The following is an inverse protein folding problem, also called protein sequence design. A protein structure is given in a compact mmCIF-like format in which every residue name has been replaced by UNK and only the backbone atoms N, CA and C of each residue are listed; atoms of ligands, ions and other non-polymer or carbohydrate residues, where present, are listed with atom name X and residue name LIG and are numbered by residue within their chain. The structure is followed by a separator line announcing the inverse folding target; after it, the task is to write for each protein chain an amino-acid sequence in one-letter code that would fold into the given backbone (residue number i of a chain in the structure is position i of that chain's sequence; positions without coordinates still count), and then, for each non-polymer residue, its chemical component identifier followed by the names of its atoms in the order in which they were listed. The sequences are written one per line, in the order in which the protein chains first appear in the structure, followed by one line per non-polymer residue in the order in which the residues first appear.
data_IF_198309668888
#
_entry.id   IF_198309668888
#
_cell.length_a   1.000
_cell.length_b   1.000
_cell.length_c   1.000
_cell.angle_alpha   90.00
_cell.angle_beta   90.00
_cell.angle_gamma   90.00
#
_symmetry.space_group_name_H-M   'P 1'
#
loop_
_entity.id
_entity.type
_entity.pdbx_description
1 polymer ?
#
# COMPACT_ATOMS: atom_id res chain seq x y z
N UNK A 1 -7.79 15.39 12.82
CA UNK A 1 -7.43 15.02 13.88
C UNK A 1 -8.25 13.75 14.73
N UNK A 2 -7.16 13.01 15.59
CA UNK A 2 -8.11 11.69 16.00
C UNK A 2 -9.29 11.87 16.95
N UNK A 3 -9.30 13.28 17.39
CA UNK A 3 -10.82 13.41 18.36
C UNK A 3 -11.50 13.60 17.27
N UNK A 4 -11.44 14.40 16.24
CA UNK A 4 -12.57 14.37 15.60
C UNK A 4 -13.14 13.54 14.76
N UNK A 5 -12.29 12.23 14.36
CA UNK A 5 -12.89 10.81 14.00
C UNK A 5 -13.89 10.26 15.30
N UNK A 6 -13.11 10.20 16.40
CA UNK A 6 -13.76 9.84 17.84
C UNK A 6 -15.23 10.01 17.70
N UNK A 7 -15.27 11.80 17.80
CA UNK A 7 -16.69 11.95 18.07
C UNK A 7 -17.12 11.79 16.43
N UNK A 8 -17.18 11.75 15.86
CA UNK A 8 -17.58 11.62 14.48
C UNK A 8 -18.17 9.79 14.80
N UNK A 9 -17.58 8.95 14.87
CA UNK A 9 -18.06 7.24 15.37
C UNK A 9 -18.87 7.55 16.80
N UNK A 10 -18.60 8.66 17.41
CA UNK A 10 -19.02 7.96 19.09
C UNK A 10 -18.41 7.39 19.70
N UNK A 11 -17.03 7.32 20.14
CA UNK A 11 -16.20 6.32 20.26
C UNK A 11 -14.88 6.86 21.05
N UNK A 12 -14.97 6.98 22.68
CA UNK A 12 -13.71 7.42 23.14
C UNK A 12 -12.72 7.63 22.61
N UNK A 13 -11.38 7.84 22.58
CA UNK A 13 -10.12 8.11 21.54
C UNK A 13 -9.52 6.53 21.91
N UNK A 14 -9.37 6.21 23.45
CA UNK A 14 -9.04 5.39 23.83
C UNK A 14 -9.89 3.65 22.82
N UNK A 15 -11.07 3.97 23.10
CA UNK A 15 -11.79 2.67 21.94
C UNK A 15 -10.91 2.76 20.82
N UNK A 16 -11.20 3.93 20.49
CA UNK A 16 -10.78 3.91 18.98
C UNK A 16 -9.14 3.29 18.36
N UNK A 17 -8.53 3.69 19.37
CA UNK A 17 -7.28 3.25 19.06
C UNK A 17 -6.82 2.14 19.39
N UNK A 18 -7.69 1.64 20.42
CA UNK A 18 -7.56 -0.20 20.62
C UNK A 18 -8.26 -1.40 19.41
N UNK A 19 -9.17 -0.77 19.01
CA UNK A 19 -10.27 -0.97 18.25
C UNK A 19 -9.44 -1.19 16.14
N UNK A 20 -8.54 0.14 16.75
CA UNK A 20 -7.69 -0.05 15.02
C UNK A 20 -6.62 -0.50 15.70
N UNK A 21 -5.86 -1.34 16.17
CA UNK A 21 -4.68 -1.48 16.79
C UNK A 21 -5.07 -3.11 16.72
N UNK A 22 -6.07 -3.51 17.28
CA UNK A 22 -6.42 -5.10 16.93
C UNK A 22 -7.05 -5.47 15.65
N UNK A 23 -7.09 -4.16 14.91
CA UNK A 23 -7.88 -5.10 13.14
C UNK A 23 -6.53 -4.46 12.57
N UNK A 24 -5.85 -3.57 12.98
CA UNK A 24 -4.42 -3.27 11.97
C UNK A 24 -3.30 -3.86 12.19
N UNK A 25 -3.20 -4.69 13.64
CA UNK A 25 -2.04 -5.15 13.99
C UNK A 25 -1.03 -4.27 14.22
N UNK A 26 -0.93 -2.75 14.30
CA UNK A 26 -0.24 -1.32 14.70
C UNK A 26 -1.09 -0.39 15.24
N UNK A 27 -0.06 0.60 15.64
CA UNK A 27 -0.53 1.67 16.38
C UNK A 27 -1.17 2.96 15.45
N UNK A 28 -2.14 3.62 15.63
CA UNK A 28 -2.82 4.51 14.27
C UNK A 28 -1.69 5.48 14.10
N UNK A 29 -1.11 6.21 15.17
CA UNK A 29 0.45 6.71 14.80
C UNK A 29 1.25 6.23 13.92
N UNK A 30 1.85 4.98 14.03
CA UNK A 30 2.82 3.72 13.22
C UNK A 30 2.35 4.00 11.62
N UNK A 31 0.65 3.89 11.87
CA UNK A 31 0.20 3.24 9.74
C UNK A 31 0.45 4.99 9.58
N UNK A 32 0.16 5.66 10.68
CA UNK A 32 -0.39 7.23 9.40
C UNK A 32 1.21 7.39 9.19
N UNK A 33 2.39 7.03 9.78
CA UNK A 33 3.43 7.91 9.62
C UNK A 33 4.23 6.77 8.82
N UNK A 34 3.61 5.43 8.56
CA UNK A 34 3.95 4.50 7.51
C UNK A 34 3.59 5.07 6.14
N UNK A 35 2.56 5.50 6.35
CA UNK A 35 1.88 5.93 4.90
C UNK A 35 2.19 7.29 3.85
N UNK A 36 2.62 8.25 5.35
CA UNK A 36 2.90 9.26 4.88
C UNK A 36 4.25 9.32 3.75
N UNK A 37 5.29 8.36 4.95
CA UNK A 37 6.81 7.69 4.53
C UNK A 37 6.92 7.16 2.76
N UNK A 38 5.42 6.17 2.73
CA UNK A 38 5.45 5.93 1.14
C UNK A 38 5.02 6.53 0.90
N UNK A 39 4.16 7.67 1.00
CA UNK A 39 3.55 8.76 -0.48
C UNK A 39 4.86 9.64 -0.46
N UNK A 40 5.85 9.70 -0.08
CA UNK A 40 7.18 10.66 0.19
C UNK A 40 8.05 9.82 -0.43
N UNK A 41 7.93 8.80 -0.34
CA UNK A 41 9.34 7.62 -1.15
C UNK A 41 8.82 7.77 -2.76
N UNK A 42 6.97 7.87 -3.31
CA UNK A 42 6.77 7.79 -4.16
C UNK A 42 7.01 9.05 -4.85
N UNK A 43 6.97 10.20 -4.37
CA UNK A 43 6.87 11.18 -4.83
C UNK A 43 8.95 11.36 -5.33
N UNK A 44 9.59 11.27 -4.10
CA UNK A 44 10.85 11.10 -4.36
C UNK A 44 11.33 10.23 -5.91
N UNK A 45 10.80 8.94 -5.86
CA UNK A 45 11.35 8.50 -7.34
C UNK A 45 10.54 9.08 -8.28
N UNK A 46 9.27 9.57 -8.04
CA UNK A 46 8.28 9.65 -9.60
C UNK A 46 8.17 11.15 -9.78
N UNK A 47 8.60 11.70 -8.88
CA UNK A 47 8.88 13.25 -9.41
C UNK A 47 10.06 14.13 -9.05
N UNK A 48 10.13 15.21 -9.74
CA UNK A 48 11.09 16.30 -9.82
C UNK A 48 11.53 17.14 -8.28
N UNK A 49 9.81 16.97 -7.45
CA UNK A 49 9.93 17.83 -6.33
C UNK A 49 10.90 17.95 -5.77
N UNK A 50 11.34 19.31 -5.23
CA UNK A 50 12.10 19.73 -3.90
C UNK A 50 12.41 18.52 -2.78
N UNK A 51 13.21 18.28 -2.09
CA UNK A 51 12.63 17.25 -0.93
C UNK A 51 12.36 18.35 0.07
N UNK A 52 12.02 19.47 0.26
CA UNK A 52 11.61 20.10 1.06
C UNK A 52 10.51 20.47 1.12
N UNK A 53 9.77 20.72 -0.69
CA UNK A 53 8.41 20.49 -0.42
C UNK A 53 7.55 18.93 -0.49
N UNK A 54 8.41 17.86 -0.29
CA UNK A 54 8.12 16.65 -0.11
C UNK A 54 7.54 16.06 0.69
N UNK A 55 8.58 17.19 1.75
CA UNK A 55 8.34 17.29 3.73
C UNK A 55 7.57 17.78 4.09
N UNK A 56 6.95 19.01 3.31
CA UNK A 56 5.33 19.50 3.49
C UNK A 56 4.61 18.87 3.38
N UNK A 57 4.66 18.21 2.19
CA UNK A 57 3.00 17.44 1.49
C UNK A 57 2.76 16.53 2.44
N UNK A 58 3.77 15.60 2.91
CA UNK A 58 3.75 14.44 3.52
C UNK A 58 3.54 15.25 5.19
N UNK A 59 3.26 16.06 5.48
CA UNK A 59 2.68 16.67 6.47
C UNK A 59 3.93 16.64 7.58
N UNK A 60 5.65 16.98 7.41
CA UNK A 60 6.49 17.14 8.43
C UNK A 60 6.40 18.64 8.25
N UNK A 61 7.29 19.14 9.58
CA UNK A 61 7.29 20.81 9.37
C UNK A 61 8.60 21.40 9.29
N UNK A 62 9.15 20.75 8.88
CA UNK A 62 10.80 20.50 8.13
C UNK A 62 11.53 19.43 7.22
N UNK A 63 12.44 19.52 7.03
CA UNK A 63 13.17 18.86 5.70
C UNK A 63 13.72 17.61 6.62
N UNK A 64 14.83 18.49 7.74
CA UNK A 64 15.58 17.85 8.61
C UNK A 64 14.33 16.28 9.67
N UNK A 65 13.31 17.13 9.99
CA UNK A 65 12.23 16.21 10.73
C UNK A 65 12.18 14.93 9.88
N UNK A 66 11.48 15.32 8.37
CA UNK A 66 11.98 14.39 7.38
C UNK A 66 12.48 13.49 7.15
N UNK A 67 13.92 14.14 7.12
CA UNK A 67 14.97 12.80 6.73
C UNK A 67 14.80 12.10 7.70
N UNK A 68 15.13 12.54 8.92
CA UNK A 68 15.50 11.46 9.99
C UNK A 68 14.34 10.66 10.22
N UNK A 69 13.20 10.80 9.98
CA UNK A 69 11.99 9.83 9.82
C UNK A 69 12.50 8.87 8.50
N UNK A 70 12.18 9.58 7.74
CA UNK A 70 12.22 8.62 6.37
C UNK A 70 13.91 7.88 6.58
N UNK A 71 15.01 8.02 7.01
CA UNK A 71 15.97 7.28 6.77
C UNK A 71 16.15 6.26 7.85
N UNK A 72 15.46 6.40 9.05
CA UNK A 72 15.30 5.35 10.03
C UNK A 72 14.40 4.24 9.36
N UNK A 73 13.26 4.94 8.87
CA UNK A 73 12.30 3.76 8.31
C UNK A 73 12.88 3.08 7.03
N UNK A 74 13.44 3.80 5.97
CA UNK A 74 13.93 3.16 4.54
C UNK A 74 15.49 2.69 4.52
N UNK A 75 16.01 3.10 5.84
CA UNK A 75 17.76 2.91 6.22
C UNK A 75 18.78 3.55 4.97
N UNK A 76 17.33 4.75 4.17
CA UNK A 76 18.77 5.19 3.29
C UNK A 76 17.82 6.89 3.43
N UNK A 77 19.03 8.10 3.02
CA UNK A 77 18.70 9.17 3.33
C UNK A 77 17.22 9.13 1.99
N UNK A 78 16.69 10.37 1.96
CA UNK A 78 16.08 10.93 0.71
C UNK A 78 16.40 11.13 -0.61
N UNK A 79 17.58 11.98 -0.48
CA UNK A 79 18.32 11.88 -1.76
C UNK A 79 18.66 10.86 -2.44
N UNK A 80 19.56 9.81 -1.66
CA UNK A 80 20.19 8.83 -1.80
C UNK A 80 18.81 7.68 -2.49
N UNK A 81 17.89 7.64 -1.80
CA UNK A 81 16.62 7.14 -1.74
C UNK A 81 16.06 7.51 -3.10
N UNK A 82 16.29 8.65 -3.91
CA UNK A 82 15.87 8.91 -5.35
C UNK A 82 16.34 9.05 -6.18
N UNK A 83 17.73 8.82 -6.32
CA UNK A 83 19.34 8.49 -7.07
C UNK A 83 18.86 7.13 -7.30
N UNK A 84 18.28 6.32 -6.86
CA UNK A 84 18.42 4.47 -6.54
C UNK A 84 16.92 4.42 -7.79
N UNK A 85 16.25 5.04 -7.86
CA UNK A 85 14.63 4.89 -8.67
C UNK A 85 14.08 3.51 -8.59
N UNK A 86 14.45 3.07 -7.15
CA UNK A 86 13.79 1.89 -6.95
C UNK A 86 12.33 2.49 -5.88
N UNK A 87 11.28 2.10 -5.89
CA UNK A 87 10.32 1.95 -5.10
C UNK A 87 9.28 0.80 -4.58
N UNK A 88 9.44 0.71 -2.97
CA UNK A 88 8.66 -0.21 -2.47
C UNK A 88 7.74 0.88 -1.43
N UNK A 89 6.70 0.35 -0.91
CA UNK A 89 5.55 0.89 0.05
C UNK A 89 6.26 0.29 1.13
N UNK A 90 6.24 1.16 2.54
CA UNK A 90 5.99 0.73 3.68
C UNK A 90 5.01 0.11 4.77
N UNK A 91 4.02 0.74 3.79
CA UNK A 91 2.51 0.94 4.50
C UNK A 91 1.79 0.43 3.21
N UNK A 92 0.37 0.06 2.47
CA UNK A 92 -0.36 0.02 1.65
C UNK A 92 -1.05 0.61 2.31
N UNK A 93 -2.53 0.92 1.62
CA UNK A 93 -4.23 1.35 2.34
C UNK A 93 -4.47 0.11 3.18
N UNK A 94 -4.64 0.37 4.31
CA UNK A 94 -5.70 -0.69 4.65
C UNK A 94 -7.07 -0.07 4.16
N UNK A 95 -7.42 -1.83 3.70
CA UNK A 95 -9.35 -1.61 3.18
C UNK A 95 -9.73 -2.39 3.83
N UNK A 96 -10.70 -2.08 4.40
CA UNK A 96 -11.66 -3.05 5.74
C UNK A 96 -12.63 -3.48 4.87
N UNK A 97 -11.98 -4.64 4.61
CA UNK A 97 -13.63 -5.48 3.97
C UNK A 97 -14.26 -6.17 4.60
N UNK A 98 -15.56 -6.04 4.98
CA UNK A 98 -16.19 -5.97 5.81
C UNK A 98 -16.87 -7.95 6.11
N UNK A 99 -15.97 -8.60 5.33
CA UNK A 99 -15.82 -10.13 5.17
C UNK A 99 -14.75 -10.81 5.59
N UNK A 100 -13.40 -10.52 5.80
CA UNK A 100 -12.10 -10.60 5.79
C UNK A 100 -12.14 -10.98 7.52
N UNK A 101 -12.69 -10.78 8.59
CA UNK A 101 -12.44 -10.91 9.92
C UNK A 101 -13.20 -12.19 10.08
N UNK A 102 -13.60 -13.02 8.97
CA UNK A 102 -14.50 -14.35 9.64
C UNK A 102 -13.12 -15.61 8.43
N UNK A 103 -12.41 -15.05 7.65
CA UNK A 103 -11.95 -15.91 6.22
C UNK A 103 -10.60 -16.70 6.77
N UNK A 104 -11.11 -17.97 6.97
CA UNK A 104 -10.14 -18.97 6.79
C UNK A 104 -9.94 -19.30 5.58
N UNK A 105 -8.64 -18.76 4.94
CA UNK A 105 -7.95 -19.37 3.27
C UNK A 105 -7.67 -20.31 3.75
N UNK A 106 -8.11 -21.14 2.78
CA UNK A 106 -7.49 -22.86 2.49
C UNK A 106 -6.52 -22.75 1.77
N UNK A 107 -5.59 -24.11 1.29
CA UNK A 107 -4.54 -24.17 0.33
C UNK A 107 -5.76 -24.31 -1.54
N UNK A 108 -6.74 -24.75 -1.40
CA UNK A 108 -7.80 -25.09 -1.97
C UNK A 108 -8.43 -23.31 -2.78
N UNK A 109 -8.38 -22.27 -2.38
CA UNK A 109 -8.64 -20.84 -2.29
C UNK A 109 -7.30 -19.88 -3.37
N UNK A 110 -6.35 -21.20 -3.36
CA UNK A 110 -5.20 -20.78 -4.10
C UNK A 110 -4.89 -21.46 -5.05
N UNK A 111 -4.99 -21.12 -6.91
CA UNK A 111 -4.59 -21.20 -7.66
C UNK A 111 -4.05 -20.47 -8.73
N UNK A 112 -3.37 -20.86 -10.43
CA UNK A 112 -2.74 -20.51 -10.81
C UNK A 112 -4.09 -18.96 -11.05
N UNK A 113 -3.14 -18.31 -12.38
CA UNK A 113 -4.09 -17.38 -12.58
C UNK A 113 -4.43 -17.32 -14.04
N UNK A 114 -5.38 -17.17 -14.78
CA UNK A 114 -5.63 -17.37 -15.60
C UNK A 114 -6.51 -15.63 -16.89
N UNK A 115 -5.92 -16.34 -17.93
CA UNK A 115 -6.89 -14.89 -19.15
C UNK A 115 -8.20 -14.11 -18.32
N UNK A 116 -9.35 -14.70 -17.79
CA UNK A 116 -9.79 -14.24 -17.04
C UNK A 116 -10.26 -13.61 -16.10
N UNK A 117 -9.27 -13.51 -14.86
CA UNK A 117 -8.47 -12.99 -14.06
C UNK A 117 -7.93 -11.28 -14.04
N UNK A 118 -7.62 -11.66 -15.15
CA UNK A 118 -6.90 -9.99 -15.30
C UNK A 118 -7.54 -9.02 -14.92
N UNK A 119 -9.38 -8.66 -15.38
CA UNK A 119 -9.84 -7.79 -14.98
C UNK A 119 -9.62 -7.67 -13.56
N UNK A 120 -10.13 -8.79 -12.86
CA UNK A 120 -10.05 -8.68 -11.19
C UNK A 120 -9.05 -8.36 -10.67
N UNK A 121 -8.11 -8.79 -11.13
CA UNK A 121 -6.47 -8.28 -11.21
C UNK A 121 -6.57 -7.33 -11.05
N UNK A 122 -6.43 -6.06 -12.21
CA UNK A 122 -6.35 -4.89 -12.51
C UNK A 122 -7.22 -4.41 -11.45
N UNK A 123 -8.45 -4.37 -11.04
CA UNK A 123 -9.32 -3.98 -10.48
C UNK A 123 -8.37 -3.89 -8.90
N UNK A 124 -8.30 -5.04 -8.33
CA UNK A 124 -7.43 -4.77 -7.12
C UNK A 124 -6.32 -4.14 -7.30
N UNK A 125 -5.51 -4.27 -7.84
CA UNK A 125 -3.87 -3.60 -8.26
C UNK A 125 -4.65 -2.24 -8.24
N UNK A 126 -5.55 -1.41 -9.09
CA UNK A 126 -5.95 -0.10 -8.67
C UNK A 126 -6.77 0.28 -6.96
N UNK A 127 -6.77 -0.49 -6.54
CA UNK A 127 -7.17 -0.62 -5.12
C UNK A 127 -6.06 -0.42 -3.85
N UNK A 128 -4.98 -1.60 -4.39
CA UNK A 128 -4.09 -1.54 -3.62
C UNK A 128 -2.61 -0.62 -3.82
N UNK A 129 -2.71 -0.47 -5.21
CA UNK A 129 -1.75 0.33 -5.57
C UNK A 129 -2.27 1.63 -5.83
N UNK A 130 -2.71 2.76 -4.32
CA UNK A 130 -3.08 3.80 -4.41
C UNK A 130 -2.47 4.86 -5.75
N UNK A 131 -2.64 4.72 -6.39
CA UNK A 131 -2.45 5.96 -7.38
C UNK A 131 -0.90 6.25 -7.80
N UNK A 132 -0.10 5.06 -8.24
CA UNK A 132 1.12 4.65 -9.31
C UNK A 132 0.92 5.85 -10.34
N UNK A 133 1.37 7.20 -10.38
CA UNK A 133 0.86 8.27 -11.44
C UNK A 133 1.95 8.05 -12.53
N UNK A 134 2.13 6.53 -12.60
CA UNK A 134 3.28 6.36 -13.79
C UNK A 134 3.49 4.70 -13.93
N UNK A 135 2.10 4.01 -13.47
CA UNK A 135 1.92 2.68 -14.33
C UNK A 135 1.18 2.69 -15.10
N UNK A 136 2.64 2.64 -17.00
CA UNK A 136 1.92 2.19 -17.77
C UNK A 136 0.84 1.05 -17.73
N UNK A 137 -0.20 0.94 -17.62
CA UNK A 137 -1.28 0.04 -17.60
C UNK A 137 -1.25 -0.97 -18.51
N UNK A 138 -0.68 -0.70 -20.13
CA UNK A 138 -0.60 -1.44 -21.07
C UNK A 138 0.51 -2.13 -21.04
N UNK A 139 1.75 -1.46 -20.12
CA UNK A 139 2.99 -2.30 -19.88
C UNK A 139 2.46 -3.46 -18.91
N UNK A 140 1.97 -2.72 -17.87
CA UNK A 140 2.04 -4.09 -16.53
C UNK A 140 1.06 -4.59 -17.05
N UNK A 141 0.15 -4.80 -17.84
CA UNK A 141 -1.07 -5.89 -18.54
C UNK A 141 -0.42 -7.26 -19.42
N UNK A 142 0.70 -6.49 -20.47
CA UNK A 142 1.49 -7.28 -21.76
C UNK A 142 2.55 -7.74 -20.32
N UNK A 143 3.36 -7.43 -19.60
CA UNK A 143 4.05 -8.02 -18.75
C UNK A 143 2.91 -9.47 -17.65
N UNK A 144 2.01 -8.69 -17.08
CA UNK A 144 1.07 -9.83 -16.14
C UNK A 144 0.50 -10.86 -17.05
N UNK A 145 0.24 -10.38 -18.41
CA UNK A 145 -0.71 -11.83 -19.89
C UNK A 145 0.88 -12.73 -19.83
N UNK A 146 2.28 -11.97 -20.02
CA UNK A 146 3.24 -12.93 -20.31
C UNK A 146 3.63 -14.22 -18.68
N UNK A 147 3.55 -13.53 -17.79
CA UNK A 147 3.28 -14.36 -16.67
C UNK A 147 2.03 -15.44 -15.96
N UNK A 148 1.11 -14.80 -16.60
CA UNK A 148 0.50 -16.01 -16.57
C UNK A 148 0.67 -16.87 -17.99
N UNK A 149 0.98 -16.82 -18.50
CA UNK A 149 1.05 -17.81 -20.36
C UNK A 149 2.44 -18.77 -19.57
N UNK A 150 3.09 -18.12 -18.82
CA UNK A 150 4.46 -18.59 -18.21
C UNK A 150 3.80 -19.70 -16.85
N UNK A 151 2.66 -19.26 -16.50
CA UNK A 151 2.44 -19.87 -15.27
C UNK A 151 3.31 -19.75 -13.88
N UNK A 152 3.55 -18.06 -13.84
CA UNK A 152 4.00 -17.31 -12.55
C UNK A 152 3.43 -16.58 -11.75
N UNK A 153 1.44 -16.58 -12.08
CA UNK A 153 0.81 -15.64 -11.06
C UNK A 153 -0.06 -16.49 -11.24
N UNK A 154 -0.35 -16.11 -9.72
CA UNK A 154 -1.02 -17.05 -8.45
C UNK A 154 -1.99 -15.83 -8.35
N UNK A 155 -3.58 -16.37 -8.01
CA UNK A 155 -4.57 -15.75 -7.28
C UNK A 155 -4.92 -16.48 -5.96
N UNK A 156 -5.03 -15.23 -5.13
CA UNK A 156 -6.10 -16.29 -3.60
C UNK A 156 -8.02 -15.08 -3.92
N UNK A 157 -8.56 -16.32 -3.74
CA UNK A 157 -10.31 -15.77 -4.20
C UNK A 157 -11.09 -16.38 -2.94
N UNK A 158 -11.65 -15.06 -2.59
CA UNK A 158 -12.99 -15.61 -1.81
C UNK A 158 -14.25 -15.73 -2.48
N UNK A 159 -14.61 -17.16 -2.53
CA UNK A 159 -15.90 -17.44 -3.83
C UNK A 159 -15.54 -16.48 -5.17
N UNK A 160 -16.35 -15.08 -5.63
CA UNK A 160 -15.83 -14.51 -6.50
C UNK A 160 -15.32 -13.84 -6.74
N UNK A 161 -14.80 -13.03 -5.56
CA UNK A 161 -14.07 -12.10 -5.60
C UNK A 161 -12.08 -12.31 -5.24
N UNK A 162 -11.76 -11.87 -6.41
CA UNK A 162 -10.11 -11.84 -6.19
C UNK A 162 -9.85 -10.93 -5.38
N UNK A 163 -9.14 -11.48 -3.52
CA UNK A 163 -8.54 -10.71 -2.56
C UNK A 163 -7.00 -11.08 -2.61
N UNK A 164 -6.21 -12.14 -3.63
CA UNK A 164 -5.28 -11.61 -3.81
C UNK A 164 -4.34 -11.88 -4.67
N UNK A 165 -3.45 -11.54 -5.07
CA UNK A 165 -2.68 -11.79 -6.59
C UNK A 165 -0.82 -11.53 -5.94
N UNK A 166 -0.35 -12.36 -7.00
CA UNK A 166 0.96 -12.53 -7.01
C UNK A 166 1.44 -12.77 -7.82
N UNK A 167 3.09 -12.51 -9.16
CA UNK A 167 3.73 -12.88 -9.54
C UNK A 167 4.85 -13.19 -8.72
N UNK A 168 5.52 -14.59 -9.34
CA UNK A 168 6.67 -14.83 -8.83
C UNK A 168 7.61 -15.37 -10.02
N UNK A 169 9.09 -15.17 -9.30
CA UNK A 169 10.64 -15.75 -10.88
C UNK A 169 10.57 -16.85 -10.17
#
# INVERSE_FOLDING_TARGET
ELETVAEAVHYSKYHLHRLFTDTVGMTIHDYVQRRQLTEAAKLLVFSDKPIIEIAFICGYESQQSFSLAFKAMYKSPPAEYREKRSFYPLQLRFILHRKMAAMEFTMQDIRLAEKKDITDWMNLMRLVIDGYPVMDEDDYLAKLEESIDEKRALVLRDGNILVGAMVFT
#
